data_IF_925270511566
#
_entry.id   IF_925270511566
#
_cell.length_a   1.000
_cell.length_b   1.000
_cell.length_c   1.000
_cell.angle_alpha   90.00
_cell.angle_beta   90.00
_cell.angle_gamma   90.00
#
_symmetry.space_group_name_H-M   'P 1'
#
loop_
_entity.id
_entity.type
_entity.pdbx_description
1 polymer ?
#
# COMPACT_ATOMS: atom_id res chain seq x y z
N UNK A 1 -38.92 35.13 44.72
CA UNK A 1 -38.68 35.78 43.79
C UNK A 1 -39.41 35.29 42.57
N UNK A 2 -40.32 35.91 41.88
CA UNK A 2 -41.02 34.91 40.68
C UNK A 2 -40.20 35.18 39.54
N UNK A 3 -40.54 34.48 38.43
CA UNK A 3 -40.31 34.46 37.33
C UNK A 3 -40.65 33.29 36.17
N UNK A 4 -41.15 33.35 35.53
CA UNK A 4 -42.04 32.47 34.38
C UNK A 4 -41.53 33.34 33.28
N UNK A 5 -41.31 32.75 32.16
CA UNK A 5 -41.68 33.26 30.97
C UNK A 5 -42.10 31.66 30.07
N UNK A 6 -43.77 32.21 29.89
CA UNK A 6 -44.25 30.99 28.78
C UNK A 6 -43.87 31.72 27.38
N UNK A 7 -43.67 31.24 26.58
CA UNK A 7 -43.85 31.50 25.14
C UNK A 7 -44.72 30.60 23.61
N UNK A 8 -45.27 31.01 23.25
CA UNK A 8 -46.14 30.46 22.30
C UNK A 8 -46.15 30.61 21.07
N UNK A 9 -46.50 29.84 20.42
CA UNK A 9 -46.36 29.97 19.15
C UNK A 9 -45.53 29.64 18.15
N UNK A 10 -45.95 29.08 16.78
CA UNK A 10 -46.35 28.11 16.48
C UNK A 10 -46.63 27.23 14.73
N UNK A 11 -47.52 26.64 14.32
CA UNK A 11 -47.76 25.29 13.68
C UNK A 11 -46.74 25.91 11.68
N UNK A 12 -46.33 24.88 11.36
CA UNK A 12 -46.44 24.86 9.69
C UNK A 12 -46.27 23.76 9.03
N UNK A 13 -46.56 22.82 8.55
CA UNK A 13 -45.92 21.80 7.82
C UNK A 13 -45.99 21.94 6.29
N UNK A 14 -44.16 21.58 5.77
CA UNK A 14 -43.88 21.81 4.81
C UNK A 14 -43.85 20.31 4.36
N UNK A 15 -45.28 20.28 3.79
CA UNK A 15 -45.45 19.03 2.34
C UNK A 15 -44.28 19.30 1.20
N UNK A 16 -43.64 18.66 1.27
CA UNK A 16 -42.56 18.55 -0.36
C UNK A 16 -42.46 17.55 -0.58
N UNK A 17 -43.26 17.28 -1.80
CA UNK A 17 -43.47 16.50 -2.81
C UNK A 17 -42.52 15.54 -3.72
N UNK A 18 -42.00 14.50 -3.00
CA UNK A 18 -40.94 13.75 -4.12
C UNK A 18 -41.46 12.58 -5.39
N UNK A 19 -41.56 12.98 -6.95
CA UNK A 19 -41.91 12.80 -7.48
C UNK A 19 -40.64 11.61 -8.01
N UNK A 20 -41.26 10.01 -7.48
CA UNK A 20 -40.28 9.27 -8.33
C UNK A 20 -40.21 9.21 -9.70
N UNK A 21 -39.33 9.87 -10.70
CA UNK A 21 -39.72 9.26 -12.07
C UNK A 21 -38.87 7.80 -12.34
N UNK A 22 -39.68 6.68 -12.39
CA UNK A 22 -38.97 5.39 -12.80
C UNK A 22 -39.15 4.91 -13.86
N UNK A 23 -37.77 5.49 -14.73
CA UNK A 23 -37.88 4.71 -15.97
C UNK A 23 -37.57 3.35 -15.81
N UNK A 24 -38.88 2.84 -16.38
CA UNK A 24 -38.81 1.31 -16.81
C UNK A 24 -37.31 0.68 -18.18
N UNK A 25 -36.71 -0.04 -17.62
CA UNK A 25 -35.74 -0.15 -18.52
C UNK A 25 -36.74 -1.77 -19.32
N UNK A 26 -37.55 -1.67 -20.36
CA UNK A 26 -37.77 -2.75 -21.05
C UNK A 26 -36.28 -3.71 -21.77
N UNK A 27 -37.02 -5.11 -20.62
CA UNK A 27 -36.68 -6.12 -21.26
C UNK A 27 -36.65 -6.62 -22.57
N UNK A 28 -35.16 -7.18 -23.64
CA UNK A 28 -35.06 -7.31 -24.85
C UNK A 28 -34.48 -8.55 -24.96
N UNK A 29 -35.35 -9.72 -24.88
CA UNK A 29 -34.89 -11.13 -25.15
C UNK A 29 -34.66 -10.81 -26.67
N UNK A 30 -34.01 -11.45 -27.01
CA UNK A 30 -33.41 -12.02 -28.31
C UNK A 30 -32.84 -13.70 -28.26
N UNK A 31 -33.35 -14.16 -29.15
CA UNK A 31 -33.28 -15.48 -28.84
C UNK A 31 -31.97 -16.43 -29.71
N UNK A 32 -31.96 -17.26 -28.26
CA UNK A 32 -31.08 -18.74 -28.60
C UNK A 32 -30.49 -18.91 -29.92
N UNK A 33 -29.55 -18.97 -30.59
CA UNK A 33 -28.58 -19.10 -31.90
C UNK A 33 -28.01 -20.13 -31.35
N UNK A 34 -28.46 -21.67 -31.69
CA UNK A 34 -27.64 -22.73 -31.15
C UNK A 34 -26.52 -22.36 -32.77
N UNK A 35 -25.17 -22.17 -32.29
CA UNK A 35 -23.98 -22.60 -33.53
C UNK A 35 -22.99 -23.67 -32.77
N UNK A 36 -22.63 -24.51 -34.16
CA UNK A 36 -21.63 -25.24 -33.85
C UNK A 36 -20.27 -25.13 -33.37
N UNK A 37 -19.83 -26.31 -32.68
CA UNK A 37 -18.55 -26.57 -32.21
C UNK A 37 -17.61 -26.78 -33.27
N UNK A 38 -17.13 -25.57 -33.47
CA UNK A 38 -15.82 -26.47 -34.62
C UNK A 38 -14.34 -25.78 -34.38
N UNK A 39 -13.83 -26.95 -34.64
CA UNK A 39 -12.13 -26.85 -33.46
C UNK A 39 -11.22 -26.84 -34.91
N UNK A 40 -11.37 -25.48 -34.86
CA UNK A 40 -10.30 -24.77 -35.37
C UNK A 40 -9.16 -24.81 -34.93
N UNK A 41 -7.94 -25.45 -34.76
CA UNK A 41 -6.50 -24.69 -34.50
C UNK A 41 -6.07 -23.76 -35.24
N UNK A 42 -6.35 -22.19 -34.32
CA UNK A 42 -5.74 -21.28 -33.98
C UNK A 42 -4.31 -21.06 -33.49
N UNK A 43 -3.31 -21.10 -35.12
CA UNK A 43 -2.07 -21.29 -34.29
C UNK A 43 -2.14 -19.46 -34.23
N UNK A 44 -1.97 -19.19 -32.92
CA UNK A 44 -1.52 -17.57 -32.05
C UNK A 44 -0.32 -17.14 -32.78
N UNK A 45 0.01 -16.60 -33.57
CA UNK A 45 1.00 -15.49 -34.36
C UNK A 45 0.96 -14.54 -33.10
N UNK A 46 2.19 -14.81 -32.58
CA UNK A 46 2.29 -13.88 -31.45
C UNK A 46 2.60 -12.44 -32.33
N UNK A 47 1.15 -11.52 -31.55
CA UNK A 47 1.12 -10.10 -32.00
C UNK A 47 2.51 -9.40 -31.56
N UNK A 48 3.59 -9.38 -31.99
CA UNK A 48 4.35 -8.37 -31.76
C UNK A 48 3.90 -7.54 -31.74
N UNK A 49 3.71 -6.62 -30.17
CA UNK A 49 3.66 -5.13 -29.46
C UNK A 49 4.86 -4.50 -30.27
N UNK A 50 4.60 -3.83 -31.45
CA UNK A 50 4.88 -2.76 -31.82
C UNK A 50 4.87 -1.75 -30.62
N UNK A 51 5.62 -1.75 -29.19
CA UNK A 51 5.71 -0.76 -28.22
C UNK A 51 5.68 0.80 -29.26
N UNK A 52 4.55 1.41 -29.29
CA UNK A 52 4.97 2.74 -29.76
C UNK A 52 5.69 3.74 -28.49
N UNK A 53 6.79 3.49 -28.66
CA UNK A 53 8.04 4.22 -27.54
C UNK A 53 7.46 5.66 -27.36
N UNK A 54 7.02 6.09 -26.06
CA UNK A 54 6.19 7.21 -26.06
C UNK A 54 7.57 8.49 -25.93
N UNK A 55 7.71 9.11 -26.65
CA UNK A 55 9.29 9.59 -26.63
C UNK A 55 9.49 10.70 -25.80
N UNK A 56 8.18 11.24 -24.56
CA UNK A 56 8.48 11.68 -23.65
C UNK A 56 8.50 10.84 -22.42
N UNK A 57 8.28 9.41 -22.63
CA UNK A 57 8.00 8.86 -21.53
C UNK A 57 9.04 9.32 -20.48
N UNK A 58 8.71 9.42 -19.02
CA UNK A 58 9.72 9.79 -17.67
C UNK A 58 10.78 9.14 -17.90
N UNK A 59 12.17 9.43 -17.80
CA UNK A 59 13.21 8.30 -17.80
C UNK A 59 14.22 8.82 -16.42
N UNK A 60 14.29 8.14 -15.26
CA UNK A 60 15.36 8.44 -14.50
C UNK A 60 16.77 7.39 -14.42
N UNK A 61 16.93 6.57 -15.30
CA UNK A 61 17.96 5.88 -15.59
C UNK A 61 17.50 4.28 -15.38
N UNK A 62 17.24 4.81 -13.66
CA UNK A 62 16.66 3.19 -13.64
C UNK A 62 15.66 3.11 -13.43
N UNK A 63 15.40 1.94 -12.95
CA UNK A 63 13.49 1.68 -13.03
C UNK A 63 13.56 1.56 -11.30
N UNK A 64 14.31 1.17 -10.31
CA UNK A 64 14.32 1.16 -8.66
C UNK A 64 15.35 2.63 -8.57
N UNK A 65 14.56 3.17 -7.95
CA UNK A 65 15.46 4.29 -7.00
C UNK A 65 15.57 3.94 -5.28
N UNK A 66 17.00 4.49 -5.37
CA UNK A 66 17.25 3.81 -3.57
C UNK A 66 17.25 5.33 -3.25
N UNK A 67 16.65 5.65 -1.91
CA UNK A 67 17.14 6.57 -1.31
C UNK A 67 18.76 6.43 -0.68
N UNK A 68 19.60 7.70 -0.85
CA UNK A 68 20.71 7.74 0.14
C UNK A 68 20.62 8.15 1.23
N UNK A 69 21.73 7.61 2.43
CA UNK A 69 22.47 8.75 3.60
C UNK A 69 22.42 9.75 3.26
N UNK A 70 21.94 10.59 3.78
CA UNK A 70 22.08 12.08 4.07
C UNK A 70 22.79 12.92 5.26
N UNK A 71 23.41 13.54 5.15
CA UNK A 71 24.19 14.23 6.72
C UNK A 71 23.24 14.79 6.83
N UNK A 72 22.63 15.75 5.64
CA UNK A 72 21.13 16.76 6.21
C UNK A 72 20.92 17.21 5.00
N UNK A 73 19.30 17.36 5.21
CA UNK A 73 18.97 17.45 4.09
C UNK A 73 18.23 16.40 3.08
N UNK A 74 17.29 16.94 2.01
CA UNK A 74 17.02 15.65 1.45
C UNK A 74 17.52 15.11 -0.02
N UNK A 75 16.92 13.65 -0.10
CA UNK A 75 17.97 13.49 -1.55
C UNK A 75 17.16 13.55 -2.55
N UNK A 76 17.16 13.98 -3.68
CA UNK A 76 16.78 14.75 -4.77
C UNK A 76 17.70 13.91 -6.56
N UNK A 77 16.75 13.02 -7.23
CA UNK A 77 16.64 12.56 -8.45
C UNK A 77 16.15 13.21 -9.49
N UNK A 78 16.83 14.03 -10.76
CA UNK A 78 16.50 14.68 -11.77
C UNK A 78 16.09 13.60 -12.92
N UNK A 79 14.95 13.76 -13.73
CA UNK A 79 14.91 12.82 -15.13
C UNK A 79 15.81 13.04 -15.91
N UNK A 80 16.64 11.95 -16.53
CA UNK A 80 17.27 12.14 -17.60
C UNK A 80 16.96 12.57 -18.78
N UNK A 81 15.65 12.87 -19.22
CA UNK A 81 15.02 13.82 -20.20
C UNK A 81 14.28 14.80 -20.30
N UNK A 82 13.54 15.33 -20.88
CA UNK A 82 12.27 15.87 -20.67
C UNK A 82 12.92 17.59 -20.40
N UNK A 83 14.12 17.42 -19.89
CA UNK A 83 14.87 19.01 -19.57
C UNK A 83 14.49 20.09 -20.01
N UNK A 84 14.06 21.10 -20.16
CA UNK A 84 14.00 22.44 -21.03
C UNK A 84 13.06 21.90 -21.56
N UNK A 85 12.48 20.90 -21.53
CA UNK A 85 10.94 21.11 -22.43
C UNK A 85 9.65 21.13 -21.44
N UNK A 86 8.62 22.48 -21.94
CA UNK A 86 7.52 22.59 -20.88
C UNK A 86 6.51 21.47 -20.83
N UNK A 87 6.09 21.23 -19.55
CA UNK A 87 4.70 20.13 -19.81
C UNK A 87 4.82 20.40 -18.23
N UNK A 88 4.05 19.30 -18.08
CA UNK A 88 3.44 18.64 -16.69
C UNK A 88 3.31 17.55 -16.32
N UNK A 89 4.38 17.05 -15.22
CA UNK A 89 4.89 15.99 -14.29
C UNK A 89 3.98 15.72 -13.39
N UNK A 90 3.54 14.60 -13.48
CA UNK A 90 2.53 13.21 -12.60
C UNK A 90 2.87 12.29 -11.84
N UNK A 91 1.91 11.56 -11.26
CA UNK A 91 2.52 10.35 -10.36
C UNK A 91 1.69 9.98 -10.01
N UNK A 92 1.16 8.60 -9.71
CA UNK A 92 0.41 7.62 -9.18
C UNK A 92 1.15 6.15 -8.79
N UNK A 93 0.59 5.72 -7.92
CA UNK A 93 0.01 5.97 -6.58
C UNK A 93 0.39 7.64 -5.87
N UNK A 94 -0.43 8.65 -4.86
CA UNK A 94 0.30 9.23 -4.38
C UNK A 94 1.73 8.81 -3.21
N UNK A 95 1.94 9.72 -2.58
CA UNK A 95 3.55 9.30 -1.42
C UNK A 95 4.78 9.67 -3.07
N UNK A 96 4.64 9.91 -3.22
CA UNK A 96 5.49 10.11 -4.29
C UNK A 96 6.13 11.53 -4.49
N UNK A 97 6.89 12.04 -3.85
CA UNK A 97 7.37 13.74 -3.70
C UNK A 97 7.70 14.00 -4.75
N UNK A 98 7.54 14.35 -6.03
CA UNK A 98 7.88 14.76 -7.18
C UNK A 98 7.69 16.53 -7.50
N UNK A 99 8.35 17.31 -8.09
CA UNK A 99 8.25 18.77 -8.68
C UNK A 99 7.33 18.29 -9.95
N UNK A 100 6.11 18.79 -9.87
CA UNK A 100 5.21 18.85 -11.18
C UNK A 100 5.56 19.72 -12.53
N UNK A 101 6.49 20.82 -12.35
CA UNK A 101 6.98 21.43 -13.39
C UNK A 101 8.69 20.42 -13.58
N UNK A 102 9.84 19.95 -12.86
CA UNK A 102 10.49 19.47 -13.18
C UNK A 102 10.75 18.25 -13.13
N UNK A 103 10.23 17.73 -12.82
CA UNK A 103 9.94 15.78 -12.60
C UNK A 103 11.14 15.69 -11.59
N UNK A 104 11.40 16.91 -10.36
CA UNK A 104 12.33 16.10 -10.23
C UNK A 104 12.18 15.29 -8.61
N UNK A 105 12.20 14.08 -8.13
CA UNK A 105 11.82 13.56 -7.39
C UNK A 105 12.98 13.81 -5.91
N UNK A 106 11.86 13.96 -4.46
CA UNK A 106 12.07 14.31 -3.56
C UNK A 106 12.52 12.72 -2.85
N UNK A 107 13.58 11.64 -2.72
CA UNK A 107 13.09 10.32 -2.37
C UNK A 107 13.52 10.36 -0.88
N UNK A 108 13.77 11.08 -0.24
CA UNK A 108 13.58 11.47 0.97
C UNK A 108 12.35 11.53 1.19
N UNK A 109 11.49 12.10 0.94
CA UNK A 109 10.16 12.35 1.32
C UNK A 109 9.28 11.79 0.28
N UNK A 110 9.57 11.02 0.29
CA UNK A 110 8.65 9.88 -0.65
C UNK A 110 8.30 8.28 -0.03
N UNK A 111 7.64 7.47 -0.26
CA UNK A 111 7.33 6.54 0.41
C UNK A 111 8.00 5.36 -0.56
N UNK A 112 8.35 4.48 0.27
CA UNK A 112 9.93 3.67 -0.07
C UNK A 112 8.89 1.66 -0.08
N UNK A 113 9.37 1.08 -1.21
CA UNK A 113 8.91 -0.15 -1.46
C UNK A 113 7.43 -0.33 -2.21
N UNK A 114 7.57 1.10 -2.34
CA UNK A 114 5.83 0.85 -3.60
C UNK A 114 6.64 1.55 -5.34
N UNK A 115 5.57 0.95 -6.44
CA UNK A 115 5.67 1.22 -7.87
C UNK A 115 4.61 2.22 -7.72
N UNK A 116 5.21 3.13 -8.37
CA UNK A 116 4.68 4.34 -8.80
C UNK A 116 5.00 4.55 -10.52
N UNK A 117 3.60 4.85 -10.93
CA UNK A 117 3.57 5.29 -12.87
C UNK A 117 4.04 6.78 -12.27
N UNK A 118 4.99 7.18 -13.25
CA UNK A 118 5.37 8.74 -13.41
C UNK A 118 4.67 8.80 -14.80
N UNK A 119 4.47 10.07 -14.92
CA UNK A 119 4.18 10.63 -15.81
C UNK A 119 4.40 11.78 -16.59
N UNK A 120 4.86 12.41 -18.20
CA UNK A 120 4.49 13.54 -18.51
C UNK A 120 3.74 13.87 -19.51
N UNK A 121 3.48 15.20 -19.77
CA UNK A 121 2.48 15.84 -20.71
C UNK A 121 2.93 17.09 -20.99
N UNK A 122 3.18 16.74 -22.31
CA UNK A 122 3.85 18.14 -23.36
C UNK A 122 2.97 19.44 -23.25
N UNK A 123 3.73 20.44 -22.77
CA UNK A 123 2.52 21.28 -22.92
C UNK A 123 2.09 21.87 -24.74
N UNK A 124 1.04 21.82 -24.79
CA UNK A 124 0.14 22.15 -26.01
C UNK A 124 -0.14 20.63 -26.64
N UNK A 125 -0.10 19.41 -25.94
CA UNK A 125 -0.86 18.66 -26.32
C UNK A 125 -1.24 17.52 -25.42
N UNK A 126 -2.11 16.73 -25.89
CA UNK A 126 -2.97 15.56 -24.59
C UNK A 126 -2.33 14.29 -24.63
N UNK A 127 -1.14 14.04 -25.01
CA UNK A 127 -0.45 13.02 -25.07
C UNK A 127 0.29 13.21 -23.97
N UNK A 128 0.04 11.90 -22.76
CA UNK A 128 0.41 11.31 -21.48
C UNK A 128 1.11 10.20 -21.81
N UNK A 129 2.47 10.33 -21.69
CA UNK A 129 3.62 9.56 -21.91
C UNK A 129 3.92 8.91 -20.28
N UNK A 130 3.38 7.71 -20.43
CA UNK A 130 4.04 7.08 -18.68
C UNK A 130 5.21 6.07 -18.75
N UNK A 131 5.86 6.50 -17.76
CA UNK A 131 6.41 4.87 -17.55
C UNK A 131 6.59 4.61 -15.68
N UNK A 132 7.11 3.35 -15.57
CA UNK A 132 6.75 2.57 -14.34
C UNK A 132 7.86 2.95 -13.75
N UNK A 133 8.35 3.26 -12.04
CA UNK A 133 9.16 3.50 -11.45
C UNK A 133 9.07 2.78 -10.02
N UNK A 134 9.99 2.37 -9.27
CA UNK A 134 10.23 1.72 -8.06
C UNK A 134 10.83 2.50 -7.08
N UNK A 135 10.42 2.90 -5.79
CA UNK A 135 10.95 3.50 -5.08
C UNK A 135 11.43 2.22 -3.80
N UNK A 136 12.54 1.94 -4.19
CA UNK A 136 13.25 0.68 -3.27
C UNK A 136 12.77 1.17 -2.04
N UNK A 137 13.01 0.12 -0.75
CA UNK A 137 12.57 -0.38 0.42
C UNK A 137 11.62 -1.76 0.37
N UNK A 138 11.36 -1.30 1.31
CA UNK A 138 10.08 -2.78 1.67
C UNK A 138 8.59 -2.21 2.52
N UNK A 139 8.01 -3.08 1.87
CA UNK A 139 6.65 -3.25 2.45
C UNK A 139 6.18 -4.61 2.98
N UNK A 140 4.85 -4.62 3.61
CA UNK A 140 4.06 -5.98 3.38
C UNK A 140 2.98 -5.89 2.52
N UNK A 141 2.47 -7.40 2.60
CA UNK A 141 1.32 -7.12 2.06
C UNK A 141 -0.20 -7.09 2.82
N UNK A 142 -1.42 -6.38 2.12
CA UNK A 142 -2.55 -6.74 2.68
C UNK A 142 -2.54 -8.26 2.64
N UNK A 143 -3.41 -8.55 4.12
CA UNK A 143 -3.39 -9.84 4.62
C UNK A 143 -4.42 -10.40 5.47
N UNK A 144 -4.74 -11.44 5.62
CA UNK A 144 -5.79 -11.76 6.66
C UNK A 144 -4.90 -12.69 7.34
N UNK A 145 -4.36 -13.06 8.52
CA UNK A 145 -3.62 -14.24 9.07
C UNK A 145 -4.41 -14.26 10.07
N UNK A 146 -4.64 -16.06 10.07
CA UNK A 146 -5.50 -16.29 10.95
C UNK A 146 -4.46 -17.55 11.92
N UNK A 147 -4.41 -16.92 13.42
CA UNK A 147 -3.71 -17.63 13.93
C UNK A 147 -3.93 -19.03 14.06
N UNK A 148 -5.00 -19.47 14.26
CA UNK A 148 -5.19 -20.69 14.36
C UNK A 148 -4.96 -21.91 13.72
N UNK A 149 -4.68 -21.50 12.04
CA UNK A 149 -3.72 -22.47 10.82
C UNK A 149 -2.70 -22.32 10.79
N UNK A 150 -1.62 -21.40 12.49
CA UNK A 150 -0.42 -21.38 12.52
C UNK A 150 0.30 -20.22 11.08
N UNK A 151 -1.04 -19.26 10.25
CA UNK A 151 -0.08 -18.58 9.77
C UNK A 151 -0.27 -17.04 10.90
N UNK A 152 0.98 -16.71 11.13
CA UNK A 152 1.60 -16.00 11.87
C UNK A 152 2.47 -14.87 11.50
N UNK A 153 3.00 -14.91 10.82
CA UNK A 153 4.27 -14.68 10.03
C UNK A 153 3.63 -13.69 9.15
N UNK A 154 3.57 -11.92 9.27
CA UNK A 154 3.82 -11.11 8.02
C UNK A 154 5.03 -11.05 7.59
N UNK A 155 5.55 -11.09 6.22
CA UNK A 155 7.31 -11.43 5.59
C UNK A 155 6.75 -9.64 5.49
N UNK A 156 8.06 -9.45 5.29
CA UNK A 156 8.36 -8.04 4.39
C UNK A 156 8.92 -8.44 2.87
N UNK A 157 7.93 -7.32 1.96
CA UNK A 157 8.07 -7.40 0.20
C UNK A 157 9.19 -6.24 -0.19
N UNK A 158 10.44 -6.16 -0.73
CA UNK A 158 11.09 -6.01 -0.95
C UNK A 158 11.15 -5.35 -2.43
N UNK A 159 11.43 -4.19 -2.30
CA UNK A 159 11.47 -3.23 -3.60
C UNK A 159 9.99 -4.02 -5.04
N UNK A 160 8.67 -3.35 -3.88
CA UNK A 160 7.51 -4.03 -4.37
C UNK A 160 7.34 -5.21 -5.38
N UNK A 161 8.30 -6.00 -5.17
CA UNK A 161 8.28 -7.45 -5.72
C UNK A 161 8.14 -8.92 -5.00
N UNK A 162 6.73 -9.18 -4.77
CA UNK A 162 6.47 -10.33 -4.01
C UNK A 162 7.19 -11.63 -4.14
N UNK A 163 7.72 -11.64 -5.73
CA UNK A 163 8.56 -12.90 -5.72
C UNK A 163 10.35 -12.48 -5.46
N UNK A 164 10.51 -11.57 -5.25
CA UNK A 164 11.97 -10.91 -4.60
C UNK A 164 12.59 -11.95 -3.48
N UNK A 165 13.57 -12.71 -3.74
CA UNK A 165 14.43 -13.13 -2.65
C UNK A 165 14.36 -12.06 -1.24
N UNK A 166 14.45 -12.38 0.01
CA UNK A 166 14.80 -11.41 0.80
C UNK A 166 16.03 -10.94 0.60
N UNK A 167 16.11 -10.06 1.21
CA UNK A 167 17.74 -9.40 1.30
C UNK A 167 18.62 -10.06 2.50
N UNK A 168 17.79 -9.63 3.69
CA UNK A 168 17.78 -10.48 5.03
C UNK A 168 18.47 -11.54 5.31
N UNK A 169 19.01 -12.10 6.28
CA UNK A 169 19.40 -12.36 7.08
C UNK A 169 18.04 -13.70 7.75
N UNK A 170 18.04 -14.77 7.85
CA UNK A 170 17.47 -15.51 8.56
C UNK A 170 17.27 -15.27 10.21
N UNK A 171 16.36 -15.28 10.60
CA UNK A 171 15.95 -14.62 11.87
C UNK A 171 14.72 -16.17 12.02
N UNK A 172 14.79 -15.58 13.60
CA UNK A 172 13.60 -16.39 14.80
C UNK A 172 13.09 -15.93 15.90
N UNK A 173 12.34 -16.22 16.68
CA UNK A 173 11.69 -15.53 17.61
C UNK A 173 12.97 -14.90 18.96
N UNK A 174 13.71 -15.43 18.84
CA UNK A 174 15.12 -14.95 19.73
C UNK A 174 15.55 -13.16 19.48
N UNK A 175 14.77 -12.89 17.67
CA UNK A 175 15.42 -11.86 17.34
C UNK A 175 14.73 -10.33 17.34
N UNK A 176 14.30 -9.74 18.87
CA UNK A 176 13.77 -8.99 19.25
C UNK A 176 14.73 -8.07 20.01
N UNK A 177 14.43 -6.89 20.21
CA UNK A 177 15.29 -5.83 20.99
C UNK A 177 15.58 -5.58 22.57
N UNK A 178 14.03 -7.09 23.03
CA UNK A 178 14.33 -7.45 23.93
C UNK A 178 15.33 -8.28 24.12
N UNK A 179 16.07 -8.84 23.46
CA UNK A 179 17.22 -9.14 23.40
C UNK A 179 18.58 -8.63 23.03
N UNK A 180 19.65 -8.84 22.96
CA UNK A 180 20.99 -8.32 22.72
C UNK A 180 20.78 -7.35 21.16
N UNK A 181 20.04 -7.76 20.21
CA UNK A 181 19.70 -8.19 18.72
C UNK A 181 19.21 -6.94 18.24
N UNK A 182 20.08 -5.54 17.70
CA UNK A 182 19.87 -4.58 16.90
C UNK A 182 19.65 -4.55 15.47
N UNK A 183 19.66 -5.77 14.75
CA UNK A 183 19.58 -6.48 13.07
C UNK A 183 20.90 -6.80 13.32
N UNK A 184 21.70 -6.97 11.85
CA UNK A 184 22.66 -7.27 11.28
C UNK A 184 23.23 -6.32 10.29
N UNK A 185 24.17 -6.85 9.68
CA UNK A 185 25.07 -6.27 9.15
C UNK A 185 24.48 -6.33 7.04
N UNK A 186 22.80 -6.87 7.34
CA UNK A 186 22.53 -7.23 6.04
C UNK A 186 21.23 -5.72 6.23
N UNK A 187 20.39 -6.18 7.14
CA UNK A 187 19.18 -5.05 7.61
C UNK A 187 19.39 -5.36 9.36
N UNK A 188 18.59 -4.05 9.42
CA UNK A 188 18.28 -3.37 10.54
C UNK A 188 16.45 -3.34 10.63
N UNK A 189 16.12 -3.48 11.51
CA UNK A 189 14.81 -3.22 11.61
C UNK A 189 14.52 -2.43 13.01
N UNK A 190 13.28 -1.99 13.41
CA UNK A 190 12.99 -1.09 14.27
C UNK A 190 13.85 -0.50 15.61
N UNK A 191 14.61 0.41 14.09
CA UNK A 191 15.88 0.93 14.65
C UNK A 191 15.67 3.19 15.15
N UNK A 192 14.32 3.24 15.81
CA UNK A 192 13.56 3.90 16.14
C UNK A 192 14.21 4.06 17.46
N UNK A 193 14.00 5.71 18.00
CA UNK A 193 14.19 5.80 19.23
C UNK A 193 13.92 4.94 20.73
N UNK A 194 14.16 4.71 21.52
CA UNK A 194 13.57 3.79 22.32
C UNK A 194 11.94 4.99 23.21
N UNK A 195 10.66 3.84 23.12
CA UNK A 195 9.59 4.57 23.54
C UNK A 195 8.77 4.65 21.82
N UNK A 196 9.81 4.54 20.87
CA UNK A 196 9.10 4.74 19.97
C UNK A 196 9.04 3.62 19.08
N UNK A 197 10.03 2.31 19.39
CA UNK A 197 9.77 1.12 18.75
C UNK A 197 8.77 0.35 18.41
N UNK A 198 8.68 -0.32 16.87
CA UNK A 198 7.23 -1.26 16.42
C UNK A 198 7.15 -2.10 18.16
N UNK A 199 8.47 -2.82 18.16
CA UNK A 199 8.18 -3.90 19.80
C UNK A 199 7.86 -2.63 21.34
N UNK A 200 8.39 -2.01 21.56
CA UNK A 200 7.77 -1.05 22.75
C UNK A 200 6.42 -0.86 22.32
N UNK A 201 5.80 -0.33 21.08
CA UNK A 201 4.39 -0.80 21.05
C UNK A 201 4.05 -1.93 21.02
N UNK A 202 4.68 -3.19 21.40
CA UNK A 202 4.17 -4.72 21.05
C UNK A 202 3.83 -5.51 19.91
N UNK A 203 4.32 -4.65 18.27
CA UNK A 203 4.45 -5.06 17.44
C UNK A 203 5.53 -5.73 17.41
N UNK A 204 5.76 -7.07 17.03
CA UNK A 204 6.64 -7.98 17.40
C UNK A 204 7.59 -7.98 15.94
N UNK A 205 8.39 -7.07 15.42
CA UNK A 205 9.46 -7.46 14.37
C UNK A 205 10.60 -7.89 14.60
N UNK A 206 10.71 -9.05 14.28
CA UNK A 206 12.27 -9.42 14.11
C UNK A 206 13.21 -8.56 13.55
N UNK A 207 14.31 -7.90 14.58
CA UNK A 207 15.28 -6.85 13.88
C UNK A 207 16.40 -7.30 13.23
N UNK A 208 16.40 -8.68 12.08
CA UNK A 208 17.22 -8.91 11.83
C UNK A 208 16.68 -9.19 10.00
N UNK A 209 15.13 -9.05 10.28
CA UNK A 209 14.45 -9.75 8.82
C UNK A 209 13.45 -8.79 8.54
N UNK A 210 12.74 -8.34 9.50
CA UNK A 210 11.72 -7.67 9.30
C UNK A 210 10.34 -8.29 9.63
N UNK A 211 10.57 -9.41 10.11
CA UNK A 211 9.31 -10.62 9.80
C UNK A 211 8.66 -9.90 11.07
N UNK A 212 7.45 -9.69 10.90
CA UNK A 212 6.48 -9.44 12.28
C UNK A 212 5.36 -10.66 13.30
N UNK A 213 5.77 -11.52 13.91
CA UNK A 213 5.03 -12.40 14.41
C UNK A 213 3.57 -12.10 15.25
N UNK A 214 3.18 -12.33 14.70
CA UNK A 214 1.64 -11.41 14.83
C UNK A 214 0.94 -12.17 15.98
N UNK A 215 1.26 -13.57 16.16
CA UNK A 215 1.15 -14.30 17.31
C UNK A 215 1.77 -13.58 18.80
N UNK A 216 2.84 -14.09 18.37
CA UNK A 216 3.36 -12.95 19.60
C UNK A 216 3.43 -11.46 20.26
N UNK A 217 2.79 -10.91 18.56
CA UNK A 217 2.14 -9.86 19.53
C UNK A 217 0.83 -8.82 20.36
N UNK A 218 0.22 -10.43 19.67
CA UNK A 218 -1.03 -10.58 20.21
C UNK A 218 -0.61 -10.68 22.02
N UNK A 219 -0.06 -12.22 22.64
CA UNK A 219 0.33 -12.67 23.37
C UNK A 219 0.84 -11.40 24.55
N UNK A 220 1.70 -10.58 23.83
CA UNK A 220 2.18 -9.78 24.44
C UNK A 220 1.82 -8.34 24.62
N UNK A 221 -0.04 -8.39 24.12
CA UNK A 221 -1.17 -7.47 24.54
C UNK A 221 -0.80 -6.09 23.51
N UNK A 222 -0.86 -6.20 22.06
CA UNK A 222 -0.62 -5.55 21.03
C UNK A 222 -1.83 -4.34 21.40
N UNK A 223 -2.99 -4.89 21.21
CA UNK A 223 -3.98 -4.26 21.69
C UNK A 223 -4.58 -3.74 23.37
N UNK A 224 -4.10 -4.34 24.12
CA UNK A 224 -4.02 -3.95 25.56
C UNK A 224 -5.16 -5.69 26.02
N UNK A 225 -5.07 -5.54 27.61
CA UNK A 225 -5.67 -6.82 28.25
C UNK A 225 -6.91 -7.34 27.66
N UNK A 226 -7.97 -6.48 26.72
CA UNK A 226 -9.45 -6.59 26.78
C UNK A 226 -9.03 -6.61 25.48
N UNK A 227 -9.31 -7.65 23.96
CA UNK A 227 -9.23 -7.22 22.59
C UNK A 227 -10.66 -7.47 22.19
N UNK A 228 -11.15 -6.35 21.50
CA UNK A 228 -12.33 -6.61 20.69
C UNK A 228 -12.30 -6.54 19.38
N UNK A 229 -13.44 -7.00 18.56
CA UNK A 229 -13.30 -6.78 16.85
C UNK A 229 -13.24 -5.25 16.33
N UNK A 230 -12.41 -5.49 15.24
CA UNK A 230 -12.57 -3.85 15.02
C UNK A 230 -11.18 -3.18 15.80
N UNK A 231 -10.59 -3.49 16.84
CA UNK A 231 -9.57 -3.12 17.39
C UNK A 231 -8.49 -2.90 16.41
N UNK A 232 -7.83 -1.30 16.37
CA UNK A 232 -6.87 -1.40 15.35
C UNK A 232 -5.54 -0.23 15.88
N UNK A 233 -4.44 -0.76 15.40
CA UNK A 233 -3.05 0.19 15.67
C UNK A 233 -2.35 0.69 14.27
N UNK A 234 -1.86 1.85 14.08
CA UNK A 234 -1.38 2.31 12.73
C UNK A 234 0.52 1.84 13.45
N UNK A 235 1.38 1.91 13.08
CA UNK A 235 2.86 0.97 14.39
C UNK A 235 3.45 1.57 13.14
N UNK A 236 4.49 2.41 13.01
CA UNK A 236 6.08 3.27 12.49
C UNK A 236 6.94 2.16 12.46
N UNK A 237 7.56 1.58 11.93
CA UNK A 237 8.70 0.23 11.54
C UNK A 237 9.90 1.04 10.81
N UNK A 238 10.74 1.69 11.49
CA UNK A 238 12.20 2.20 10.77
C UNK A 238 12.96 1.16 10.85
N UNK A 239 13.96 1.35 9.75
CA UNK A 239 14.27 0.31 8.99
C UNK A 239 15.71 1.00 8.27
N UNK A 240 16.24 -0.30 8.41
CA UNK A 240 17.70 0.11 7.33
C UNK A 240 17.62 -1.13 6.37
N UNK A 241 18.41 -1.18 5.00
CA UNK A 241 18.64 -2.41 4.27
C UNK A 241 20.09 -1.81 3.56
N UNK A 242 20.89 -2.83 3.37
CA UNK A 242 22.17 -2.98 2.70
C UNK A 242 22.14 -3.86 1.53
N UNK A 243 21.22 -2.46 0.73
CA UNK A 243 20.95 -2.99 -0.66
C UNK A 243 21.44 -1.70 -1.37
N UNK A 244 21.03 -0.99 -2.27
CA UNK A 244 21.50 0.23 -3.07
C UNK A 244 21.49 1.63 -2.56
N UNK A 245 20.34 1.43 -1.19
CA UNK A 245 20.32 2.30 -0.38
C UNK A 245 21.30 2.92 0.49
N UNK A 246 22.41 2.41 0.64
CA UNK A 246 23.77 2.17 1.44
C UNK A 246 23.26 2.46 3.15
N UNK A 247 22.16 1.28 3.46
CA UNK A 247 21.35 1.40 4.60
C UNK A 247 21.30 3.06 5.42
N UNK A 248 20.89 3.45 4.50
CA UNK A 248 19.75 4.86 4.32
C UNK A 248 18.25 4.72 5.40
N UNK A 249 18.15 5.40 6.37
CA UNK A 249 17.23 5.51 7.33
C UNK A 249 15.90 5.31 6.47
N UNK A 250 15.08 4.35 6.64
CA UNK A 250 13.76 4.21 5.88
C UNK A 250 12.48 4.31 7.20
N UNK A 251 11.14 4.58 6.78
CA UNK A 251 10.03 4.25 7.43
C UNK A 251 8.80 3.53 6.74
N UNK A 252 8.08 2.62 6.98
CA UNK A 252 7.03 1.96 6.79
C UNK A 252 6.00 2.39 8.02
N UNK A 253 4.70 2.08 8.00
CA UNK A 253 3.61 2.38 8.69
C UNK A 253 3.13 1.11 8.55
N UNK A 254 2.59 0.51 9.39
CA UNK A 254 1.81 -0.71 9.20
C UNK A 254 0.32 -0.65 9.92
N UNK A 255 -0.59 -0.89 9.26
CA UNK A 255 -2.08 -0.81 10.33
C UNK A 255 -2.73 -2.13 10.54
N UNK A 256 -2.28 -2.39 11.47
CA UNK A 256 -2.85 -3.73 12.13
C UNK A 256 -4.27 -3.94 12.95
N UNK A 257 -4.90 -4.75 12.74
CA UNK A 257 -6.25 -5.08 13.11
C UNK A 257 -6.93 -5.91 13.86
N UNK A 258 -7.53 -6.37 14.69
CA UNK A 258 -8.10 -7.82 15.19
C UNK A 258 -9.57 -7.98 15.05
N UNK A 259 -9.63 -9.24 14.68
CA UNK A 259 -10.80 -9.40 14.71
C UNK A 259 -10.56 -11.02 15.37
N UNK A 260 -11.80 -11.67 16.45
CA UNK A 260 -12.30 -13.14 17.18
C UNK A 260 -11.91 -14.30 16.43
N UNK A 261 -12.35 -13.75 15.43
CA UNK A 261 -12.72 -14.99 13.86
C UNK A 261 -12.80 -14.10 12.63
N UNK A 262 -12.59 -15.25 11.21
CA UNK A 262 -12.56 -14.47 9.93
C UNK A 262 -14.03 -14.16 9.49
N UNK A 263 -15.36 -14.50 10.12
CA UNK A 263 -16.78 -14.48 10.30
C UNK A 263 -16.62 -12.91 10.72
N UNK A 264 -16.30 -12.98 11.70
CA UNK A 264 -16.26 -11.03 12.21
C UNK A 264 -16.16 -10.06 11.30
N UNK A 265 -15.08 -10.40 10.50
CA UNK A 265 -14.47 -9.31 9.77
C UNK A 265 -15.64 -9.38 8.74
N UNK A 266 -15.75 -7.94 8.05
CA UNK A 266 -17.09 -6.99 7.58
C UNK A 266 -16.01 -7.23 6.05
N UNK A 267 -17.42 -7.96 5.17
CA UNK A 267 -16.93 -8.30 4.16
C UNK A 267 -16.43 -7.31 2.94
N UNK A 268 -16.92 -6.23 3.28
CA UNK A 268 -16.12 -5.24 2.52
C UNK A 268 -14.70 -4.47 2.58
N UNK A 269 -14.04 -5.15 3.69
CA UNK A 269 -12.68 -5.55 4.70
C UNK A 269 -12.08 -6.75 3.52
N UNK A 270 -12.82 -7.40 3.63
CA UNK A 270 -12.41 -8.85 3.11
C UNK A 270 -11.81 -8.45 1.50
N UNK A 271 -13.26 -7.93 0.95
CA UNK A 271 -12.92 -7.45 -0.77
C UNK A 271 -11.79 -6.67 -0.47
N UNK A 272 -11.97 -5.56 0.20
CA UNK A 272 -10.55 -4.42 -0.26
C UNK A 272 -9.39 -5.74 0.09
N UNK A 273 -8.74 -6.08 1.47
CA UNK A 273 -7.38 -6.70 1.08
C UNK A 273 -7.39 -7.70 0.45
N UNK A 274 -8.18 -8.73 -0.49
CA UNK A 274 -8.45 -9.54 -1.42
C UNK A 274 -7.56 -8.76 -2.68
N UNK A 275 -8.36 -7.72 -2.81
CA UNK A 275 -8.44 -6.72 -4.36
C UNK A 275 -6.81 -6.36 -4.96
N UNK A 276 -6.87 -5.51 -3.12
CA UNK A 276 -5.34 -4.93 -3.29
C UNK A 276 -4.50 -6.15 -3.16
N UNK A 277 -4.39 -7.70 -2.65
CA UNK A 277 -3.02 -8.41 -2.62
C UNK A 277 -3.18 -8.76 -3.95
N UNK A 278 -4.55 -8.83 -4.67
CA UNK A 278 -4.08 -9.11 -6.25
C UNK A 278 -3.56 -8.12 -7.29
N UNK A 279 -3.31 -7.09 -6.65
CA UNK A 279 -3.21 -5.78 -7.50
C UNK A 279 -1.95 -5.86 -7.51
N UNK A 280 -1.34 -6.21 -6.26
CA UNK A 280 0.01 -6.14 -5.64
C UNK A 280 0.84 -7.14 -6.52
N UNK A 281 -0.17 -8.03 -6.33
CA UNK A 281 0.68 -9.34 -7.60
C UNK A 281 0.21 -9.66 -9.02
N UNK A 282 -0.06 -8.53 -9.35
CA UNK A 282 -0.65 -8.81 -11.05
C UNK A 282 0.37 -7.58 -11.31
N UNK A 283 0.82 -6.74 -10.59
CA UNK A 283 1.85 -5.48 -10.61
C UNK A 283 0.97 -3.88 -10.69
N UNK A 284 -0.50 -4.33 -10.72
CA UNK A 284 -1.02 -3.10 -11.23
C UNK A 284 -0.74 -2.05 -10.04
N UNK A 285 -1.31 -0.91 -10.41
CA UNK A 285 -0.99 0.35 -9.53
C UNK A 285 -2.46 1.07 -9.47
N UNK A 286 -3.23 1.11 -8.58
CA UNK A 286 -4.11 1.29 -7.79
C UNK A 286 -3.97 3.54 -7.82
N UNK A 287 -5.13 3.76 -8.07
CA UNK A 287 -5.11 5.20 -8.00
C UNK A 287 -5.05 5.79 -6.82
N UNK A 288 -4.88 5.73 -5.96
CA UNK A 288 -5.12 6.50 -4.56
C UNK A 288 -3.78 6.38 -3.63
N UNK A 289 -3.53 7.24 -2.65
CA UNK A 289 -2.70 6.79 -1.77
C UNK A 289 -2.32 6.02 -1.40
N UNK A 290 -1.01 5.32 -1.21
CA UNK A 290 -0.49 3.93 -0.77
C UNK A 290 -0.98 4.01 0.93
N UNK A 291 -1.79 3.29 1.52
CA UNK A 291 -2.05 3.03 2.14
C UNK A 291 -1.10 2.05 3.15
N UNK A 292 -1.17 2.30 4.37
CA UNK A 292 0.09 1.55 5.23
C UNK A 292 -0.70 0.25 5.05
N UNK A 293 0.51 -0.54 4.77
CA UNK A 293 -0.12 -2.36 4.75
C UNK A 293 -1.24 -2.95 5.43
N UNK A 294 -2.11 -3.48 5.49
CA UNK A 294 -3.34 -3.93 6.22
C UNK A 294 -3.09 -5.06 6.75
N UNK A 295 -2.56 -5.31 7.77
CA UNK A 295 -2.37 -6.90 8.54
C UNK A 295 -3.47 -6.87 9.61
N UNK A 296 -4.40 -7.63 9.36
CA UNK A 296 -5.85 -8.23 9.74
C UNK A 296 -5.38 -9.52 10.29
N UNK A 297 -5.83 -9.75 11.92
CA UNK A 297 -5.55 -10.35 12.90
C UNK A 297 -6.72 -11.08 12.89
N UNK A 298 -6.86 -12.50 12.73
CA UNK A 298 -8.05 -13.26 12.89
C UNK A 298 -7.85 -14.60 13.80
N UNK A 299 -8.01 -14.61 14.86
CA UNK A 299 -8.00 -15.95 15.90
C UNK A 299 -8.19 -16.92 15.47
N UNK A 300 -9.53 -16.94 15.12
CA UNK A 300 -9.99 -18.48 14.33
C UNK A 300 -10.50 -18.49 13.06
N UNK A 301 -10.07 -19.51 12.76
CA UNK A 301 -10.95 -20.02 10.72
C UNK A 301 -12.68 -19.33 10.90
N UNK A 302 -13.38 -19.42 11.65
CA UNK A 302 -14.46 -19.70 11.97
C UNK A 302 -15.16 -19.47 13.24
#
# INVERSE_FOLDING_TARGET
MKSKLSYCSTLLPFVLLFAFVACNKADHTDPAVEESVDTSTTNTTLLTSTTTSCLYAPNYGDSILYKKPTQSGDFFVAPLNNSGIDGTWLSWPDGLSMNRTTGVLNLSQSETGVRYNVAFVKKGTTDTCVSQLIIGGMTYLDNIYVISNNDTLAQPVFDANPFKNTICDASNDSDYPDSAASGDSKCAFDNAAPGSKANDQKLRVRTKSGIINLKKSLTDGLFGPVLRNGDFKQIPIQYRLNDASNNAMQSITVKVMYYDKVSSIPAALIQEVTSKRQSFFNYLIINYKPRPPLLIIAGFAN
#
